data_IF_192314033610
#
_entry.id   IF_192314033610
#
_cell.length_a   1.000
_cell.length_b   1.000
_cell.length_c   1.000
_cell.angle_alpha   90.00
_cell.angle_beta   90.00
_cell.angle_gamma   90.00
#
_symmetry.space_group_name_H-M   'P 1'
#
loop_
_entity.id
_entity.type
_entity.pdbx_description
1 polymer ?
#
# COMPACT_ATOMS: atom_id res chain seq x y z
N UNK A 1 35.80 -57.69 39.56
CA UNK A 1 34.47 -58.04 39.62
C UNK A 1 33.76 -56.36 39.39
N UNK A 2 34.04 -56.04 37.93
CA UNK A 2 33.48 -54.93 37.55
C UNK A 2 31.45 -54.74 37.51
N UNK A 3 30.89 -54.53 38.62
CA UNK A 3 29.14 -54.61 38.31
C UNK A 3 28.63 -53.29 37.79
N UNK A 4 28.34 -53.83 36.68
CA UNK A 4 27.91 -52.91 35.23
C UNK A 4 26.48 -52.50 36.02
N UNK A 5 26.19 -51.39 36.56
CA UNK A 5 24.82 -51.15 37.21
C UNK A 5 23.97 -50.61 36.08
N UNK A 6 22.89 -51.59 35.37
CA UNK A 6 22.15 -50.99 34.21
C UNK A 6 21.56 -49.54 35.02
N UNK A 7 21.55 -48.19 34.35
CA UNK A 7 20.42 -47.57 34.99
C UNK A 7 19.15 -47.90 34.21
N UNK A 8 18.01 -46.90 34.94
CA UNK A 8 16.60 -47.19 34.31
C UNK A 8 16.41 -46.21 32.85
N UNK A 9 17.41 -45.50 32.83
CA UNK A 9 17.48 -44.62 31.27
C UNK A 9 18.21 -45.57 30.15
N UNK A 10 18.76 -46.39 30.53
CA UNK A 10 20.07 -46.67 29.70
C UNK A 10 18.72 -48.31 29.10
N UNK A 11 17.85 -48.66 29.65
CA UNK A 11 16.63 -49.58 29.04
C UNK A 11 15.89 -49.21 28.36
N UNK A 12 15.49 -47.69 29.09
CA UNK A 12 14.57 -46.59 27.86
C UNK A 12 14.87 -46.54 26.68
N UNK A 13 15.81 -46.42 26.39
CA UNK A 13 16.75 -45.88 25.76
C UNK A 13 17.38 -47.06 24.35
N UNK A 14 17.33 -47.91 24.92
CA UNK A 14 17.52 -49.48 24.20
C UNK A 14 16.04 -49.83 23.93
N UNK A 15 15.20 -49.61 24.81
CA UNK A 15 13.63 -50.45 23.82
C UNK A 15 13.11 -48.99 22.86
N UNK A 16 13.52 -48.08 22.95
CA UNK A 16 13.37 -46.89 22.18
C UNK A 16 13.79 -47.02 20.69
N UNK A 17 15.07 -46.70 20.84
CA UNK A 17 16.32 -47.60 19.72
C UNK A 17 15.13 -48.98 19.08
N UNK A 18 15.07 -49.86 19.90
CA UNK A 18 14.45 -51.21 18.95
C UNK A 18 13.18 -51.12 18.41
N UNK A 19 12.03 -50.08 18.84
CA UNK A 19 11.10 -49.81 18.35
C UNK A 19 11.14 -49.39 17.29
N UNK A 20 12.37 -48.08 16.89
CA UNK A 20 12.71 -47.25 15.92
C UNK A 20 13.04 -48.12 14.97
N UNK A 21 13.89 -48.78 15.22
CA UNK A 21 14.28 -49.41 14.04
C UNK A 21 13.40 -50.62 13.66
N UNK A 22 12.55 -51.44 14.01
CA UNK A 22 11.62 -52.10 13.63
C UNK A 22 10.20 -51.08 12.70
N UNK A 23 10.11 -49.67 13.55
CA UNK A 23 9.24 -49.33 12.25
C UNK A 23 9.87 -48.47 10.68
N UNK A 24 11.09 -48.47 10.95
CA UNK A 24 12.37 -48.07 9.79
C UNK A 24 11.93 -49.55 8.77
N UNK A 25 12.21 -50.47 9.37
CA UNK A 25 11.94 -51.99 8.52
C UNK A 25 10.80 -51.82 8.34
N UNK A 26 9.97 -51.82 9.13
CA UNK A 26 8.27 -51.70 8.43
C UNK A 26 7.99 -51.05 7.15
N UNK A 27 8.41 -49.67 7.49
CA UNK A 27 7.77 -48.26 7.03
C UNK A 27 8.58 -47.54 6.18
N UNK A 28 10.15 -47.93 5.84
CA UNK A 28 11.35 -47.10 5.89
C UNK A 28 11.20 -46.44 3.95
N UNK A 29 10.46 -47.77 3.00
CA UNK A 29 10.38 -47.33 1.92
C UNK A 29 9.22 -46.36 1.75
N UNK A 30 8.11 -46.57 2.62
CA UNK A 30 7.08 -45.53 2.31
C UNK A 30 7.56 -44.10 2.90
N UNK A 31 8.02 -44.19 3.88
CA UNK A 31 8.90 -42.66 4.14
C UNK A 31 9.62 -42.25 3.64
N UNK A 32 10.65 -42.75 3.02
CA UNK A 32 11.54 -42.19 1.82
C UNK A 32 11.04 -41.52 0.47
N UNK A 33 10.07 -42.59 0.27
CA UNK A 33 8.96 -41.94 -1.23
C UNK A 33 7.71 -40.77 -0.57
N UNK A 34 7.44 -40.78 0.63
CA UNK A 34 6.71 -40.21 0.89
C UNK A 34 7.73 -38.30 1.37
N UNK A 35 8.91 -38.33 2.03
CA UNK A 35 10.01 -37.83 1.69
C UNK A 35 10.64 -37.36 0.45
N UNK A 36 10.95 -38.03 -0.87
CA UNK A 36 11.02 -37.50 -1.99
C UNK A 36 9.93 -36.68 -2.46
N UNK A 37 8.65 -37.28 -2.72
CA UNK A 37 7.84 -36.78 -3.41
C UNK A 37 7.26 -35.41 -2.69
N UNK A 38 7.61 -35.20 -0.89
CA UNK A 38 7.68 -33.98 -0.53
C UNK A 38 8.73 -32.72 -0.90
N UNK A 39 9.79 -33.05 -1.05
CA UNK A 39 10.84 -32.51 -1.75
C UNK A 39 10.58 -32.15 -3.31
N UNK A 40 10.40 -33.18 -4.14
CA UNK A 40 9.81 -32.86 -5.23
C UNK A 40 8.69 -31.22 -5.35
N UNK A 41 7.61 -31.93 -4.39
CA UNK A 41 6.43 -30.87 -4.29
C UNK A 41 7.18 -29.33 -4.45
N UNK A 42 7.74 -29.50 -3.12
CA UNK A 42 8.21 -28.06 -2.69
C UNK A 42 9.65 -27.91 -3.60
N UNK A 43 10.29 -28.25 -4.73
CA UNK A 43 10.73 -27.95 -5.39
C UNK A 43 10.40 -27.28 -6.91
N UNK A 44 9.06 -27.94 -6.74
CA UNK A 44 8.16 -27.46 -7.81
C UNK A 44 7.72 -26.02 -7.14
N UNK A 45 7.16 -25.82 -6.48
CA UNK A 45 6.51 -24.57 -5.84
C UNK A 45 7.54 -23.48 -5.97
N UNK A 46 9.14 -24.05 -5.21
CA UNK A 46 9.42 -23.04 -5.32
C UNK A 46 10.05 -22.43 -6.97
N UNK A 47 10.13 -23.35 -7.55
CA UNK A 47 10.73 -22.87 -9.29
C UNK A 47 9.06 -21.91 -9.69
N UNK A 48 7.73 -22.50 -9.40
CA UNK A 48 7.04 -22.01 -10.13
C UNK A 48 6.60 -20.32 -9.16
N UNK A 49 7.27 -20.41 -8.25
CA UNK A 49 7.27 -18.85 -7.19
C UNK A 49 8.21 -18.34 -7.97
N UNK A 50 9.34 -18.79 -8.16
CA UNK A 50 10.83 -17.82 -8.76
C UNK A 50 10.19 -17.49 -10.06
N UNK A 51 9.82 -18.40 -10.94
CA UNK A 51 9.31 -17.78 -12.41
C UNK A 51 8.21 -16.96 -12.44
N UNK A 52 6.91 -17.12 -11.61
CA UNK A 52 6.27 -16.46 -11.32
C UNK A 52 6.23 -14.33 -11.04
N UNK A 53 7.20 -14.70 -9.81
CA UNK A 53 7.68 -13.36 -9.50
C UNK A 53 8.60 -12.70 -10.38
N UNK A 54 9.65 -13.52 -11.06
CA UNK A 54 10.38 -12.42 -12.30
C UNK A 54 9.36 -12.41 -13.47
N UNK A 55 8.04 -13.15 -13.93
CA UNK A 55 7.18 -12.19 -14.57
C UNK A 55 6.15 -11.28 -14.20
N UNK A 56 6.04 -11.25 -12.95
CA UNK A 56 5.76 -9.92 -12.27
C UNK A 56 6.36 -8.74 -12.03
N UNK A 57 7.98 -9.06 -11.55
CA UNK A 57 8.76 -7.72 -12.12
C UNK A 57 8.96 -7.15 -13.11
N UNK A 58 9.16 -8.28 -14.02
CA UNK A 58 9.02 -7.66 -15.54
C UNK A 58 8.37 -7.01 -16.06
N UNK A 59 6.70 -7.05 -15.68
CA UNK A 59 5.60 -6.31 -16.19
C UNK A 59 5.60 -4.96 -15.06
N UNK A 60 5.70 -5.16 -14.01
CA UNK A 60 6.35 -3.79 -13.32
C UNK A 60 7.15 -2.87 -13.47
N UNK A 61 8.21 -3.66 -13.97
CA UNK A 61 9.53 -2.59 -14.94
C UNK A 61 8.95 -2.15 -15.82
N UNK A 62 7.86 -3.00 -16.75
CA UNK A 62 7.76 -2.47 -18.16
C UNK A 62 6.91 -1.41 -17.77
N UNK A 63 5.47 -1.61 -17.34
CA UNK A 63 4.58 -0.97 -16.46
C UNK A 63 5.29 0.94 -15.97
N UNK A 64 6.53 0.64 -15.35
CA UNK A 64 7.18 1.68 -15.01
C UNK A 64 7.58 2.67 -16.16
N UNK A 65 8.06 2.17 -17.03
CA UNK A 65 8.82 2.79 -17.95
C UNK A 65 7.82 3.69 -18.72
N UNK A 66 6.46 2.91 -19.41
CA UNK A 66 5.59 3.44 -19.79
C UNK A 66 4.93 4.46 -19.16
N UNK A 67 4.82 4.07 -17.51
CA UNK A 67 4.12 5.33 -16.75
C UNK A 67 5.35 6.80 -16.80
N UNK A 68 6.24 7.01 -17.17
CA UNK A 68 7.51 7.73 -16.83
C UNK A 68 7.48 8.30 -18.06
N UNK A 69 7.24 7.68 -19.44
CA UNK A 69 6.87 8.56 -20.58
C UNK A 69 5.56 9.03 -20.34
N UNK A 70 4.17 9.00 -20.27
CA UNK A 70 3.11 9.51 -19.95
C UNK A 70 3.71 10.66 -19.09
N UNK A 71 4.17 10.64 -17.70
CA UNK A 71 4.28 11.63 -17.17
C UNK A 71 5.54 12.70 -17.91
N UNK A 72 5.97 12.32 -18.55
CA UNK A 72 6.84 12.81 -19.51
C UNK A 72 6.52 13.77 -20.96
N UNK A 73 5.54 13.42 -21.26
CA UNK A 73 4.32 13.14 -22.59
C UNK A 73 3.56 14.12 -22.64
N UNK A 74 2.39 13.47 -23.04
CA UNK A 74 1.08 13.81 -22.98
C UNK A 74 0.28 14.29 -21.70
N UNK A 75 0.36 13.25 -20.55
CA UNK A 75 -0.81 13.03 -19.01
C UNK A 75 -1.99 13.32 -19.47
N UNK A 76 -2.30 12.43 -20.97
CA UNK A 76 -3.93 12.16 -20.70
C UNK A 76 -4.09 11.10 -20.39
N UNK A 77 -5.53 11.61 -20.10
CA UNK A 77 -6.42 10.37 -19.60
C UNK A 77 -6.62 9.16 -20.40
N UNK A 78 -6.48 9.30 -21.69
CA UNK A 78 -6.12 8.01 -22.80
C UNK A 78 -4.95 7.52 -22.50
N UNK A 79 -3.43 8.10 -22.09
CA UNK A 79 -2.27 7.46 -21.85
C UNK A 79 -2.10 6.70 -20.59
N UNK A 80 -3.25 7.15 -19.61
CA UNK A 80 -3.21 6.33 -18.28
C UNK A 80 -4.64 5.40 -18.69
N UNK A 81 -5.23 5.01 -18.94
CA UNK A 81 -6.04 4.14 -19.21
C UNK A 81 -5.77 3.31 -20.23
N UNK A 82 -4.70 3.53 -20.84
CA UNK A 82 -4.21 2.18 -21.78
C UNK A 82 -3.45 1.54 -20.71
N UNK A 83 -2.65 2.37 -20.15
CA UNK A 83 -1.59 1.69 -19.15
C UNK A 83 -2.07 0.73 -17.81
N UNK A 84 -3.36 1.34 -17.20
CA UNK A 84 -4.01 0.28 -16.28
C UNK A 84 -4.56 -0.70 -16.78
N UNK A 85 -5.28 -0.70 -18.16
CA UNK A 85 -5.47 -2.02 -18.71
C UNK A 85 -4.39 -2.87 -19.56
N UNK A 86 -3.40 -2.49 -19.71
CA UNK A 86 -2.06 -3.28 -20.10
C UNK A 86 -1.63 -4.02 -18.97
N UNK A 87 -1.56 -3.14 -18.29
CA UNK A 87 -0.23 -3.63 -16.90
C UNK A 87 -1.15 -3.43 -15.38
N UNK A 88 -2.38 -4.31 -15.51
CA UNK A 88 -3.88 -4.23 -14.75
C UNK A 88 -2.62 -5.12 -13.34
N UNK A 89 -2.60 -4.25 -12.24
CA UNK A 89 -2.14 -5.52 -10.88
C UNK A 89 -0.22 -4.95 -10.73
N UNK A 90 -0.12 -3.64 -11.06
CA UNK A 90 0.59 -2.95 -11.13
C UNK A 90 1.37 -1.86 -10.42
N UNK A 91 1.96 -1.62 -9.45
CA UNK A 91 2.06 0.00 -9.20
C UNK A 91 1.91 0.57 -9.86
N UNK A 92 2.86 0.81 -10.94
CA UNK A 92 2.54 1.84 -11.92
C UNK A 92 0.78 1.56 -12.38
N UNK A 93 -0.21 0.77 -12.75
CA UNK A 93 -1.03 1.17 -13.15
C UNK A 93 -2.00 1.48 -11.85
N UNK A 94 -1.86 1.28 -11.17
CA UNK A 94 -2.85 2.39 -9.72
C UNK A 94 -2.23 3.46 -9.43
N UNK A 95 -0.75 3.73 -9.67
CA UNK A 95 -0.55 4.94 -9.90
C UNK A 95 -1.33 6.01 -11.20
N UNK A 96 -1.24 5.20 -12.14
CA UNK A 96 -1.91 5.79 -13.32
C UNK A 96 -3.95 6.30 -13.29
N UNK A 97 -4.47 5.45 -11.76
CA UNK A 97 -5.54 5.61 -11.75
C UNK A 97 -5.83 7.05 -11.01
N UNK A 98 -4.89 7.48 -9.96
CA UNK A 98 -4.76 8.46 -9.38
C UNK A 98 -4.34 9.83 -10.44
N UNK A 99 -3.64 9.60 -11.18
CA UNK A 99 -2.98 10.64 -12.31
C UNK A 99 -4.10 10.59 -13.45
N UNK A 100 -5.20 9.55 -13.78
CA UNK A 100 -6.04 9.64 -14.66
C UNK A 100 -7.34 10.69 -14.05
N UNK A 101 -7.25 10.06 -12.81
CA UNK A 101 -8.12 10.86 -11.85
C UNK A 101 -8.18 12.70 -11.98
N UNK A 102 -6.87 12.89 -11.92
CA UNK A 102 -6.22 14.33 -11.43
C UNK A 102 -6.49 14.88 -13.02
N UNK A 103 -5.83 14.21 -14.37
CA UNK A 103 -6.51 14.82 -15.36
C UNK A 103 -7.96 14.90 -15.75
N UNK A 104 -8.87 13.89 -15.47
CA UNK A 104 -10.21 14.31 -15.93
C UNK A 104 -10.88 15.43 -14.75
N UNK A 105 -10.57 15.37 -13.43
CA UNK A 105 -11.00 16.64 -12.59
C UNK A 105 -10.35 17.86 -13.38
N UNK A 106 -9.24 18.49 -13.85
CA UNK A 106 -8.32 19.12 -14.72
C UNK A 106 -9.13 19.56 -16.02
N UNK A 107 -9.66 18.59 -16.71
CA UNK A 107 -11.18 18.48 -17.47
C UNK A 107 -12.35 19.15 -17.35
N UNK A 108 -12.81 19.23 -16.33
CA UNK A 108 -13.75 19.48 -15.85
C UNK A 108 -14.96 17.89 -15.90
N UNK A 109 -14.45 16.84 -16.22
CA UNK A 109 -15.27 15.39 -15.50
C UNK A 109 -14.84 14.78 -14.68
N UNK A 110 -16.17 15.33 -13.98
CA UNK A 110 -15.74 15.26 -12.13
C UNK A 110 -16.20 13.56 -12.10
N UNK A 111 -17.53 13.03 -13.43
CA UNK A 111 -17.53 11.65 -13.26
C UNK A 111 -16.78 10.35 -13.63
N UNK A 112 -15.66 10.91 -14.57
CA UNK A 112 -14.54 10.39 -15.16
C UNK A 112 -13.28 9.94 -13.92
N UNK A 113 -13.07 11.59 -13.07
CA UNK A 113 -12.31 11.81 -12.00
C UNK A 113 -12.62 10.19 -11.15
N UNK A 114 -14.00 10.35 -10.67
CA UNK A 114 -14.40 9.20 -9.55
C UNK A 114 -14.28 7.85 -9.80
N UNK A 115 -14.59 7.68 -11.45
CA UNK A 115 -14.78 6.88 -11.91
C UNK A 115 -13.20 5.52 -11.58
N UNK A 116 -12.03 6.45 -11.90
CA UNK A 116 -10.52 6.81 -11.86
C UNK A 116 -10.26 6.01 -10.73
N UNK A 117 -11.00 7.32 -9.43
CA UNK A 117 -9.83 6.75 -8.34
C UNK A 117 -10.44 5.20 -7.64
N UNK A 118 -12.24 5.52 -8.17
CA UNK A 118 -12.69 3.81 -7.85
C UNK A 118 -11.76 2.18 -7.99
N UNK A 119 -10.81 2.98 -8.83
CA UNK A 119 -9.67 1.69 -9.57
C UNK A 119 -8.67 1.61 -8.51
N UNK A 120 -8.41 2.68 -7.96
CA UNK A 120 -7.06 2.62 -6.72
C UNK A 120 -7.20 1.84 -5.83
N UNK A 121 -5.99 1.28 -5.38
CA UNK A 121 -6.27 0.48 -4.04
C UNK A 121 -4.86 0.94 -3.00
N UNK A 122 -5.41 1.53 -2.48
CA UNK A 122 -4.22 1.99 -0.93
C UNK A 122 -3.11 1.20 -0.89
N UNK A 123 -2.12 1.23 -0.41
CA UNK A 123 -0.92 1.17 -0.67
C UNK A 123 -0.09 1.29 0.75
N UNK A 124 0.52 -0.06 1.57
CA UNK A 124 1.42 0.50 2.70
C UNK A 124 2.74 1.05 2.36
N UNK A 125 3.34 1.70 3.59
CA UNK A 125 4.60 2.26 3.68
C UNK A 125 4.38 3.60 2.97
N UNK A 126 5.44 4.17 3.13
CA UNK A 126 5.76 5.53 3.30
C UNK A 126 5.45 6.34 2.06
N UNK A 127 5.65 5.52 0.67
CA UNK A 127 5.79 5.94 -0.62
C UNK A 127 3.89 5.55 -0.74
N UNK A 128 3.46 4.37 0.13
CA UNK A 128 2.07 4.23 -0.34
C UNK A 128 1.38 5.52 0.55
N UNK A 129 1.61 5.65 1.53
CA UNK A 129 0.87 7.02 2.03
C UNK A 129 0.71 7.75 1.74
N UNK A 130 1.92 8.46 0.81
CA UNK A 130 2.28 9.75 0.65
C UNK A 130 1.22 9.61 -0.77
N UNK A 131 1.16 8.60 -1.73
CA UNK A 131 -0.46 8.48 -2.68
C UNK A 131 -1.58 8.51 -2.21
N UNK A 132 -1.69 7.73 -0.59
CA UNK A 132 -3.22 7.70 -0.30
C UNK A 132 -3.43 9.09 -0.22
N UNK A 133 -2.55 9.41 0.70
CA UNK A 133 -2.75 11.03 0.85
C UNK A 133 -3.71 11.61 -0.24
N UNK A 134 -2.73 11.90 -0.91
CA UNK A 134 -2.84 12.31 -2.59
C UNK A 134 -4.45 12.27 -3.09
N UNK A 135 -4.76 10.84 -2.98
CA UNK A 135 -5.98 10.30 -3.18
C UNK A 135 -6.97 10.59 -2.31
N UNK A 136 -6.45 10.68 -1.04
CA UNK A 136 -7.90 11.13 -0.25
C UNK A 136 -8.04 12.98 -0.65
N UNK A 137 -7.12 12.98 -0.63
CA UNK A 137 -6.80 15.16 -1.40
C UNK A 137 -7.69 15.27 -2.58
N UNK A 138 -7.54 14.31 -3.32
CA UNK A 138 -8.33 14.38 -5.14
C UNK A 138 -9.44 14.11 -4.88
N UNK A 139 -10.05 13.43 -3.58
CA UNK A 139 -11.31 13.03 -3.55
C UNK A 139 -12.27 14.06 -3.12
N UNK A 140 -11.42 14.93 -1.60
CA UNK A 140 -11.70 16.27 -1.63
C UNK A 140 -11.98 17.41 -2.24
N UNK A 141 -11.19 17.10 -3.59
CA UNK A 141 -11.22 18.58 -4.25
C UNK A 141 -12.40 18.07 -4.72
N UNK A 142 -12.84 16.85 -5.38
CA UNK A 142 -13.86 16.65 -6.31
C UNK A 142 -15.63 16.86 -5.42
N UNK A 143 -15.53 16.53 -4.00
CA UNK A 143 -16.26 16.91 -3.24
C UNK A 143 -16.62 18.67 -3.34
N UNK A 144 -15.28 19.32 -3.49
CA UNK A 144 -15.52 21.23 -3.38
C UNK A 144 -16.39 21.33 -4.49
N UNK A 145 -15.66 20.62 -5.75
CA UNK A 145 -16.69 20.62 -7.17
C UNK A 145 -17.80 20.39 -7.45
N UNK A 146 -18.16 19.49 -6.08
CA UNK A 146 -19.97 18.68 -6.26
C UNK A 146 -20.23 19.80 -5.29
N UNK A 147 -19.72 20.85 -4.51
CA UNK A 147 -20.23 21.65 -3.42
C UNK A 147 -20.74 20.86 -2.14
N UNK A 148 -20.51 19.63 -1.91
CA UNK A 148 -20.29 18.91 -0.60
C UNK A 148 -19.41 18.97 0.11
N UNK A 149 -19.28 20.24 0.79
CA UNK A 149 -18.13 20.84 1.50
C UNK A 149 -17.83 20.14 3.01
N UNK A 150 -19.23 19.67 3.61
CA UNK A 150 -18.54 18.88 4.45
C UNK A 150 -18.14 17.11 4.51
N UNK A 151 -18.30 16.91 3.08
CA UNK A 151 -17.45 15.39 2.88
C UNK A 151 -16.07 15.87 2.03
N UNK A 152 -15.87 17.20 1.93
CA UNK A 152 -14.42 17.89 1.70
C UNK A 152 -13.79 17.87 2.96
N UNK A 153 -14.46 18.42 3.72
CA UNK A 153 -13.58 18.37 5.31
C UNK A 153 -13.16 17.25 5.66
N UNK A 154 -14.20 15.89 5.39
CA UNK A 154 -13.77 14.95 6.18
C UNK A 154 -12.95 14.26 5.40
N UNK A 155 -12.35 14.44 4.39
CA UNK A 155 -11.61 13.82 3.23
C UNK A 155 -10.06 14.48 3.39
N UNK A 156 -10.23 15.97 3.31
CA UNK A 156 -9.66 16.73 3.69
C UNK A 156 -8.40 16.90 5.14
N UNK A 157 -9.24 16.36 5.97
CA UNK A 157 -8.80 15.90 7.50
C UNK A 157 -7.98 14.85 7.20
N UNK A 158 -8.61 13.72 7.26
CA UNK A 158 -8.20 12.25 6.64
C UNK A 158 -6.79 12.57 5.46
N UNK A 159 -6.66 13.08 4.51
CA UNK A 159 -5.61 13.44 3.74
C UNK A 159 -4.40 13.73 4.73
N UNK A 160 -4.69 14.98 5.46
CA UNK A 160 -3.93 15.60 6.44
C UNK A 160 -2.89 14.87 7.11
N UNK A 161 -3.79 13.70 7.78
CA UNK A 161 -3.50 12.66 8.72
C UNK A 161 -2.72 11.58 8.06
N UNK A 162 -2.71 11.24 7.12
CA UNK A 162 -2.45 10.19 6.37
C UNK A 162 -0.75 9.55 5.78
N UNK A 163 -0.34 10.84 6.23
CA UNK A 163 1.06 11.08 6.21
C UNK A 163 1.76 11.57 7.03
N UNK A 164 3.09 11.25 7.65
CA UNK A 164 3.71 11.95 8.46
C UNK A 164 5.00 13.45 7.65
N UNK A 165 4.82 13.34 6.38
CA UNK A 165 5.39 14.32 5.71
C UNK A 165 4.85 15.69 6.06
N UNK A 166 5.31 16.90 6.00
CA UNK A 166 5.17 18.31 6.84
C UNK A 166 3.96 19.02 5.32
N UNK A 167 4.56 18.44 4.19
CA UNK A 167 4.28 19.15 3.05
C UNK A 167 2.82 18.77 2.99
N UNK A 168 2.35 17.51 2.95
CA UNK A 168 1.26 16.97 2.79
C UNK A 168 0.47 17.56 3.55
N UNK A 169 0.94 17.29 5.07
CA UNK A 169 0.14 17.65 5.97
C UNK A 169 -0.31 19.77 6.01
N UNK A 170 0.41 19.86 5.84
CA UNK A 170 0.36 22.01 5.42
C UNK A 170 -0.63 21.75 4.46
N UNK A 171 -0.33 20.85 3.70
CA UNK A 171 -1.13 21.38 2.22
C UNK A 171 -2.90 20.81 2.63
N UNK A 172 -2.71 20.06 2.91
CA UNK A 172 -4.39 19.38 3.13
C UNK A 172 -4.73 19.76 4.08
N UNK A 173 -4.37 20.24 5.15
CA UNK A 173 -5.16 21.36 6.51
C UNK A 173 -5.13 22.51 5.92
N UNK A 174 -4.40 23.25 5.13
CA UNK A 174 -5.35 24.68 4.44
C UNK A 174 -6.02 24.14 3.79
N UNK A 175 -6.45 23.43 2.52
CA UNK A 175 -7.71 22.76 1.85
C UNK A 175 -8.98 22.79 3.03
N UNK A 176 -8.74 22.19 3.96
CA UNK A 176 -9.34 22.11 5.25
C UNK A 176 -10.15 23.03 5.91
N UNK A 177 -9.33 24.47 5.97
CA UNK A 177 -9.44 25.48 6.73
C UNK A 177 -10.08 26.41 5.75
N UNK A 178 -10.03 26.27 3.78
CA UNK A 178 -10.37 26.71 3.18
C UNK A 178 -12.04 26.18 3.15
N UNK A 179 -12.08 25.31 3.16
CA UNK A 179 -13.76 24.97 3.28
C UNK A 179 -13.99 25.13 4.24
N UNK A 180 -13.91 25.19 5.90
CA UNK A 180 -14.01 25.67 6.78
C UNK A 180 -14.71 27.25 6.69
N UNK A 181 -13.83 28.31 6.44
CA UNK A 181 -13.97 29.66 5.38
C UNK A 181 -15.58 29.17 4.57
N UNK A 182 -15.67 28.44 3.70
CA UNK A 182 -16.44 28.16 2.48
C UNK A 182 -17.56 27.65 3.53
N UNK A 183 -17.63 27.34 4.36
CA UNK A 183 -19.33 26.85 5.20
C UNK A 183 -19.04 28.15 6.33
N UNK A 184 -18.55 29.16 6.76
CA UNK A 184 -18.67 30.40 7.59
C UNK A 184 -18.06 29.55 8.72
N UNK A 185 -17.62 28.79 8.99
CA UNK A 185 -17.03 28.51 10.43
C UNK A 185 -15.02 28.93 10.56
N UNK A 186 -15.39 30.28 10.59
CA UNK A 186 -13.97 31.05 10.84
C UNK A 186 -13.25 30.28 11.77
N UNK A 187 -14.11 30.01 13.17
CA UNK A 187 -13.20 29.39 14.08
C UNK A 187 -12.57 28.54 13.89
N UNK A 188 -13.16 26.94 13.35
CA UNK A 188 -12.62 25.70 12.54
C UNK A 188 -11.17 26.07 11.55
N UNK A 189 -11.34 27.13 10.88
CA UNK A 189 -10.29 27.42 10.07
C UNK A 189 -9.11 28.14 10.81
N UNK A 190 -9.48 28.90 11.95
CA UNK A 190 -8.21 29.43 12.17
C UNK A 190 -7.73 28.44 13.37
N UNK A 191 -8.35 27.33 13.86
CA UNK A 191 -7.95 26.23 14.43
C UNK A 191 -6.69 25.11 13.75
N UNK A 192 -7.82 24.91 12.30
CA UNK A 192 -6.45 24.55 11.25
C UNK A 192 -5.19 25.20 10.93
N UNK A 193 -5.10 26.61 10.66
CA UNK A 193 -3.97 27.27 10.85
C UNK A 193 -3.20 27.33 11.70
N UNK A 194 -3.43 26.92 13.18
CA UNK A 194 -2.98 27.20 14.48
C UNK A 194 -2.66 25.93 14.80
N UNK A 195 -2.77 24.65 14.02
CA UNK A 195 -2.54 23.09 14.28
C UNK A 195 -1.30 23.13 13.33
N UNK A 196 -1.16 24.23 12.00
CA UNK A 196 -0.15 23.61 11.19
C UNK A 196 0.80 24.13 11.82
N UNK A 197 0.63 25.45 12.66
CA UNK A 197 2.21 25.77 13.42
C UNK A 197 2.51 25.61 14.72
N UNK A 198 1.52 24.68 15.27
CA UNK A 198 1.93 23.85 16.53
C UNK A 198 2.78 22.68 16.40
N UNK A 199 2.25 22.22 14.72
CA UNK A 199 2.89 20.95 14.79
C UNK A 199 4.54 21.10 13.62
N UNK A 200 4.16 22.24 12.57
CA UNK A 200 5.44 22.28 11.73
C UNK A 200 5.47 24.18 12.29
N UNK A 201 6.36 24.34 13.18
CA UNK A 201 7.03 26.19 13.86
C UNK A 201 7.75 26.26 12.58
N UNK A 202 8.15 26.51 11.65
CA UNK A 202 8.82 26.18 10.21
C UNK A 202 7.44 27.00 9.29
N UNK A 203 6.83 26.83 10.11
CA UNK A 203 4.84 27.17 8.76
C UNK A 203 4.74 28.73 9.52
N UNK A 204 5.39 28.63 10.50
CA UNK A 204 4.56 30.47 11.40
C UNK A 204 4.23 31.75 10.56
N UNK A 205 5.61 32.18 9.83
CA UNK A 205 5.30 32.91 9.20
C UNK A 205 4.67 33.02 7.58
N UNK A 206 4.12 32.06 7.26
CA UNK A 206 3.48 31.50 6.46
C UNK A 206 1.84 31.83 6.60
N UNK A 207 1.85 30.96 8.00
CA UNK A 207 0.31 31.01 8.46
C UNK A 207 0.10 32.35 9.21
N UNK A 208 1.09 33.26 9.74
CA UNK A 208 0.89 34.98 10.42
C UNK A 208 0.07 35.51 10.08
N UNK A 209 -0.88 35.81 8.33
CA UNK A 209 -1.70 36.15 8.09
C UNK A 209 -2.88 35.62 8.17
N UNK A 210 -3.26 34.16 8.21
CA UNK A 210 -3.93 33.60 8.20
C UNK A 210 -4.65 33.68 9.88
N UNK A 211 -3.71 33.48 10.64
CA UNK A 211 -4.01 33.42 12.23
C UNK A 211 -4.35 35.57 12.46
N UNK A 212 -5.74 34.93 13.16
CA UNK A 212 -6.28 36.74 13.30
C UNK A 212 -6.18 35.65 14.62
#
# INVERSE_FOLDING_TARGET
>A
MTNNVKTPETDLMVETKGKLELFFDKHGNKLLWALIIVGLALSAFFIFKNFNDGRKARKEEAASVVLNNELTGAQSVEGYDKLQEEYAGTEAANTASFLAAAAALQAGDIEKAEAELANFEAKEGAAGEMLNAKVLGLRGDIAVEKNDLQSAADLFAKAAEASDDEHTYVTYSKKLALVYEAMGDAAKAQECYKAIVAKYPSQERAMAKMIR
#
